data_IF_507848690836
#
_entry.id   IF_507848690836
#
_cell.length_a   1.000
_cell.length_b   1.000
_cell.length_c   1.000
_cell.angle_alpha   90.00
_cell.angle_beta   90.00
_cell.angle_gamma   90.00
#
_symmetry.space_group_name_H-M   'P 1'
#
loop_
_entity.id
_entity.type
_entity.pdbx_description
1 polymer ?
#
# COMPACT_ATOMS: atom_id res chain seq x y z
N UNK A 1 51.85 -45.01 -71.11
CA UNK A 1 50.36 -44.88 -70.41
C UNK A 1 51.03 -44.61 -68.85
N UNK A 2 50.93 -43.56 -67.91
CA UNK A 2 50.81 -44.11 -66.37
C UNK A 2 50.51 -42.81 -65.88
N UNK A 3 49.12 -43.02 -65.71
CA UNK A 3 48.31 -42.44 -64.46
C UNK A 3 48.58 -42.64 -63.39
N UNK A 4 49.32 -41.99 -62.50
CA UNK A 4 49.60 -42.17 -61.45
C UNK A 4 47.73 -41.03 -60.29
N UNK A 5 47.21 -42.54 -60.10
CA UNK A 5 46.31 -41.92 -59.17
C UNK A 5 46.90 -41.97 -58.07
N UNK A 6 47.03 -40.92 -57.12
CA UNK A 6 47.25 -40.40 -55.78
C UNK A 6 45.93 -40.97 -54.73
N UNK A 7 46.49 -41.81 -53.06
CA UNK A 7 45.44 -42.43 -53.11
C UNK A 7 44.39 -41.57 -51.68
N UNK A 8 43.80 -42.07 -51.36
CA UNK A 8 42.69 -41.23 -50.36
C UNK A 8 43.13 -40.96 -48.88
N UNK A 9 44.58 -41.04 -48.37
CA UNK A 9 45.23 -40.63 -47.76
C UNK A 9 45.07 -39.43 -46.57
N UNK A 10 44.92 -38.50 -47.55
CA UNK A 10 44.71 -36.96 -46.98
C UNK A 10 43.33 -36.89 -46.49
N UNK A 11 42.63 -37.57 -46.83
CA UNK A 11 41.20 -37.52 -46.11
C UNK A 11 40.65 -37.92 -45.08
N UNK A 12 41.31 -39.17 -44.35
CA UNK A 12 41.23 -39.46 -43.43
C UNK A 12 41.73 -39.01 -42.25
N UNK A 13 43.16 -38.15 -42.62
CA UNK A 13 44.00 -37.30 -41.76
C UNK A 13 43.24 -35.88 -41.05
N UNK A 14 42.19 -35.69 -42.25
CA UNK A 14 41.69 -34.19 -41.79
C UNK A 14 40.18 -34.54 -40.87
N UNK A 15 40.14 -35.75 -40.46
CA UNK A 15 38.51 -36.26 -39.80
C UNK A 15 38.92 -35.32 -38.39
N UNK A 16 39.59 -35.61 -37.38
CA UNK A 16 39.92 -35.09 -36.42
C UNK A 16 39.72 -33.89 -36.57
N UNK A 17 40.53 -32.90 -37.33
CA UNK A 17 40.21 -31.79 -37.39
C UNK A 17 38.85 -31.04 -37.76
N UNK A 18 38.07 -31.52 -38.53
CA UNK A 18 36.74 -31.67 -38.84
C UNK A 18 35.40 -31.51 -37.57
N UNK A 19 36.22 -32.98 -37.18
CA UNK A 19 35.70 -33.03 -35.47
C UNK A 19 35.50 -31.55 -34.71
N UNK A 20 37.20 -31.13 -34.46
CA UNK A 20 37.41 -29.99 -33.95
C UNK A 20 36.33 -28.81 -34.39
N UNK A 21 36.65 -28.45 -35.42
CA UNK A 21 35.46 -27.46 -36.15
C UNK A 21 34.27 -27.10 -35.58
N UNK A 22 33.46 -28.40 -35.90
CA UNK A 22 32.66 -29.15 -35.49
C UNK A 22 32.09 -28.81 -34.27
N UNK A 23 32.73 -28.93 -33.26
CA UNK A 23 32.72 -28.48 -31.69
C UNK A 23 32.94 -27.12 -31.88
N UNK A 24 34.01 -26.46 -32.06
CA UNK A 24 34.21 -25.04 -32.10
C UNK A 24 32.53 -24.59 -32.37
N UNK A 25 32.32 -24.45 -33.55
CA UNK A 25 30.95 -24.13 -34.31
C UNK A 25 29.74 -24.24 -33.01
N UNK A 26 30.06 -25.61 -32.22
CA UNK A 26 28.97 -25.66 -31.17
C UNK A 26 29.01 -25.11 -30.27
N UNK A 27 29.97 -25.21 -29.85
CA UNK A 27 30.45 -24.13 -28.54
C UNK A 27 30.49 -22.53 -28.74
N UNK A 28 30.41 -21.93 -29.91
CA UNK A 28 29.84 -20.48 -30.64
C UNK A 28 28.60 -20.15 -30.61
N UNK A 29 27.81 -21.60 -30.90
CA UNK A 29 26.00 -21.71 -30.78
C UNK A 29 25.53 -21.60 -29.57
N UNK A 30 26.33 -22.46 -28.43
CA UNK A 30 26.04 -22.17 -27.39
C UNK A 30 26.44 -21.18 -26.26
N UNK A 31 27.32 -20.60 -26.68
CA UNK A 31 27.43 -19.37 -25.98
C UNK A 31 26.93 -18.03 -26.67
N UNK A 32 26.29 -18.16 -27.97
CA UNK A 32 25.44 -17.61 -28.20
C UNK A 32 24.21 -17.41 -27.55
N UNK A 33 23.63 -18.44 -27.92
CA UNK A 33 22.09 -18.96 -27.14
C UNK A 33 22.00 -18.49 -25.23
N UNK A 34 23.25 -19.03 -24.93
CA UNK A 34 23.28 -18.50 -23.71
C UNK A 34 23.55 -16.74 -23.25
N UNK A 35 24.35 -16.07 -24.45
CA UNK A 35 24.19 -14.52 -23.98
C UNK A 35 22.63 -14.37 -24.48
N UNK A 36 22.00 -14.69 -25.49
CA UNK A 36 20.77 -14.40 -25.83
C UNK A 36 19.72 -14.53 -24.01
N UNK A 37 20.03 -15.72 -23.27
CA UNK A 37 19.20 -15.84 -22.41
C UNK A 37 19.47 -15.04 -21.12
N UNK A 38 20.83 -14.51 -21.01
CA UNK A 38 20.85 -13.67 -20.40
C UNK A 38 20.53 -12.32 -20.40
N UNK A 39 20.46 -11.81 -21.96
CA UNK A 39 19.45 -10.29 -22.17
C UNK A 39 18.07 -10.51 -21.87
N UNK A 40 17.47 -12.03 -22.48
CA UNK A 40 15.96 -11.81 -21.92
C UNK A 40 15.72 -11.94 -20.96
N UNK A 41 16.35 -12.52 -19.87
CA UNK A 41 16.30 -12.63 -18.45
C UNK A 41 16.48 -11.12 -17.52
N UNK A 42 17.44 -10.43 -18.30
CA UNK A 42 17.57 -8.98 -17.80
C UNK A 42 16.55 -7.91 -18.19
N UNK A 43 15.71 -9.01 -19.49
CA UNK A 43 15.02 -7.27 -19.75
C UNK A 43 13.80 -7.69 -19.55
N UNK A 44 13.39 -9.02 -19.25
CA UNK A 44 12.02 -9.77 -18.16
C UNK A 44 12.15 -9.03 -16.81
N UNK A 45 13.41 -9.02 -16.08
CA UNK A 45 13.62 -8.30 -14.63
C UNK A 45 13.56 -6.93 -14.96
N UNK A 46 13.71 -5.93 -15.86
CA UNK A 46 13.59 -4.54 -16.13
C UNK A 46 11.87 -4.20 -16.25
N UNK A 47 11.37 -5.72 -17.14
CA UNK A 47 9.78 -5.16 -17.34
C UNK A 47 9.14 -5.38 -15.73
N UNK A 48 9.50 -6.26 -15.23
CA UNK A 48 9.31 -6.58 -13.72
C UNK A 48 8.89 -5.31 -12.95
N UNK A 49 10.36 -5.18 -12.39
CA UNK A 49 10.91 -3.80 -12.07
C UNK A 49 9.98 -2.45 -13.00
N UNK A 50 9.83 -2.01 -13.67
CA UNK A 50 8.90 -1.03 -14.33
C UNK A 50 7.61 -1.21 -14.03
N UNK A 51 6.74 -2.42 -14.39
CA UNK A 51 5.56 -3.05 -13.88
C UNK A 51 5.52 -2.71 -12.06
N UNK A 52 6.02 -2.91 -11.26
CA UNK A 52 5.87 -2.83 -10.00
C UNK A 52 5.97 -1.47 -9.59
N UNK A 53 6.86 -0.65 -10.21
CA UNK A 53 6.89 0.87 -9.78
C UNK A 53 5.71 1.65 -10.40
N UNK A 54 5.12 1.34 -11.73
CA UNK A 54 3.60 1.72 -12.16
C UNK A 54 2.27 1.27 -10.89
N UNK A 55 2.93 -0.01 -10.40
CA UNK A 55 1.68 -0.05 -9.09
C UNK A 55 1.67 0.54 -7.71
N UNK A 56 3.36 0.71 -7.70
CA UNK A 56 3.28 1.70 -6.31
C UNK A 56 2.96 3.32 -6.97
N UNK A 57 3.32 4.19 -7.70
CA UNK A 57 3.02 5.13 -8.22
C UNK A 57 1.32 5.07 -8.12
N UNK A 58 0.84 4.05 -8.54
CA UNK A 58 -0.92 4.43 -8.45
C UNK A 58 -1.03 4.02 -7.52
N UNK A 59 -0.57 3.53 -6.37
CA UNK A 59 -0.94 3.27 -5.20
C UNK A 59 -0.64 4.83 -4.58
N UNK A 60 0.47 5.08 -4.43
CA UNK A 60 0.62 6.50 -3.78
C UNK A 60 -0.24 7.63 -4.33
N UNK A 61 -0.50 7.83 -5.39
CA UNK A 61 -1.55 8.84 -6.12
C UNK A 61 -2.96 8.35 -5.59
N UNK A 62 -3.85 7.11 -5.33
CA UNK A 62 -5.04 7.17 -4.67
C UNK A 62 -4.73 7.41 -3.53
N UNK A 63 -3.53 7.34 -2.57
CA UNK A 63 -3.74 7.48 -1.34
C UNK A 63 -3.10 8.82 -0.95
N UNK A 64 -2.61 9.52 -1.92
CA UNK A 64 -2.88 11.26 -2.00
C UNK A 64 -3.93 11.90 -2.29
N UNK A 65 -4.86 11.29 -2.83
CA UNK A 65 -6.28 11.57 -3.36
C UNK A 65 -6.83 11.15 -2.45
N UNK A 66 -6.88 10.07 -1.71
CA UNK A 66 -7.81 9.97 0.23
C UNK A 66 -7.46 10.71 0.63
N UNK A 67 -6.00 11.15 1.38
CA UNK A 67 -5.63 12.14 1.92
C UNK A 67 -6.35 13.25 1.89
N UNK A 68 -6.06 14.13 0.18
CA UNK A 68 -7.20 15.31 -0.23
C UNK A 68 -8.24 15.33 -0.03
N UNK A 69 -9.04 13.63 -0.26
CA UNK A 69 -10.69 14.16 0.19
C UNK A 69 -10.89 13.89 2.24
N UNK A 70 -10.12 13.12 2.02
CA UNK A 70 -10.46 13.27 3.96
C UNK A 70 -9.67 15.03 4.41
N UNK A 71 -8.92 15.57 3.88
CA UNK A 71 -8.21 17.23 4.15
C UNK A 71 -9.83 17.85 3.86
N UNK A 72 -10.65 17.40 2.78
CA UNK A 72 -11.64 18.47 2.39
C UNK A 72 -12.69 17.90 3.52
N UNK A 73 -13.02 17.17 3.63
CA UNK A 73 -14.76 16.08 3.93
C UNK A 73 -14.06 16.27 5.76
N UNK A 74 -12.79 16.72 5.76
CA UNK A 74 -12.55 16.90 7.79
C UNK A 74 -13.32 18.53 7.58
N UNK A 75 -12.96 19.38 6.62
CA UNK A 75 -14.39 20.66 7.09
C UNK A 75 -15.55 20.41 6.48
N UNK A 76 -16.02 18.95 6.42
CA UNK A 76 -17.83 19.04 6.29
C UNK A 76 -18.33 17.40 7.11
N UNK A 77 -17.61 17.56 8.57
CA UNK A 77 -17.95 17.05 9.68
C UNK A 77 -19.20 17.78 10.16
N UNK A 78 -20.20 17.30 10.60
CA UNK A 78 -21.17 17.99 11.60
C UNK A 78 -21.01 18.15 12.96
N UNK A 79 -20.79 19.35 13.46
CA UNK A 79 -20.36 19.40 14.66
C UNK A 79 -20.90 18.14 15.44
N UNK A 80 -20.04 17.70 16.17
CA UNK A 80 -20.78 16.25 16.51
C UNK A 80 -19.70 14.99 16.96
N UNK A 81 -18.77 14.52 16.06
CA UNK A 81 -18.55 13.17 16.41
C UNK A 81 -16.89 13.77 15.97
N UNK A 82 -16.03 14.18 16.22
CA UNK A 82 -14.26 13.98 16.41
C UNK A 82 -13.74 14.58 17.78
N UNK A 83 -13.69 13.87 18.52
CA UNK A 83 -12.66 14.56 19.67
C UNK A 83 -11.84 15.64 19.09
N UNK A 84 -12.72 17.03 19.05
CA UNK A 84 -11.44 18.26 19.66
C UNK A 84 -11.23 18.23 20.64
N UNK A 85 -9.79 18.87 20.58
CA UNK A 85 -8.61 18.95 21.12
C UNK A 85 -8.88 19.30 22.67
N UNK A 86 -9.58 18.53 23.83
CA UNK A 86 -11.04 18.52 24.59
C UNK A 86 -9.63 18.15 25.71
N UNK A 87 -9.18 18.80 27.05
CA UNK A 87 -8.40 18.62 27.96
C UNK A 87 -9.20 17.59 28.86
N UNK A 88 -8.92 16.86 29.31
CA UNK A 88 -9.29 16.47 30.26
C UNK A 88 -9.44 16.99 32.14
N UNK A 89 -10.50 17.34 32.35
CA UNK A 89 -10.99 18.32 33.54
C UNK A 89 -10.23 18.05 34.77
N UNK A 90 -9.64 16.27 34.79
CA UNK A 90 -8.95 15.93 35.79
C UNK A 90 -7.40 16.37 35.76
N UNK A 91 -6.88 16.70 34.64
CA UNK A 91 -5.06 16.33 34.54
C UNK A 91 -4.61 16.82 33.63
N UNK A 92 -5.77 17.55 32.79
CA UNK A 92 -5.43 18.23 31.42
C UNK A 92 -4.73 18.11 30.41
N UNK A 93 -4.19 16.47 30.18
CA UNK A 93 -3.99 15.65 29.07
C UNK A 93 -4.94 15.81 27.94
N UNK A 94 -4.51 15.11 27.21
CA UNK A 94 -5.38 15.12 26.08
C UNK A 94 -6.83 14.00 26.08
N UNK A 95 -7.99 14.46 26.33
CA UNK A 95 -9.57 13.50 26.38
C UNK A 95 -10.01 12.54 25.47
N UNK A 96 -9.72 11.28 25.83
CA UNK A 96 -9.97 10.19 25.30
C UNK A 96 -11.33 9.77 24.82
N UNK A 97 -12.22 10.03 26.42
CA UNK A 97 -13.67 10.03 26.50
C UNK A 97 -14.40 11.11 26.99
N UNK A 98 -15.69 10.96 27.08
CA UNK A 98 -16.25 11.92 27.90
C UNK A 98 -17.41 10.89 29.06
N UNK A 99 -17.65 12.11 29.51
CA UNK A 99 -18.27 11.35 31.10
C UNK A 99 -19.79 10.56 30.74
N UNK A 100 -19.53 9.29 31.01
CA UNK A 100 -20.07 7.99 30.88
C UNK A 100 -21.68 8.14 31.07
N UNK A 101 -21.78 9.40 32.08
CA UNK A 101 -23.58 9.70 32.67
C UNK A 101 -24.26 10.85 31.32
N UNK A 102 -23.48 12.16 31.41
CA UNK A 102 -23.91 13.03 31.01
C UNK A 102 -23.04 13.55 28.98
N UNK A 103 -22.24 12.75 28.88
CA UNK A 103 -20.73 13.05 27.65
C UNK A 103 -20.73 14.52 27.42
N UNK A 104 -20.73 15.39 28.73
CA UNK A 104 -20.19 16.86 28.26
C UNK A 104 -18.62 16.98 28.75
N UNK A 105 -18.52 16.40 29.94
CA UNK A 105 -16.90 16.47 30.31
C UNK A 105 -15.97 15.77 30.36
N UNK A 106 -15.22 16.24 29.50
CA UNK A 106 -13.93 15.44 28.63
C UNK A 106 -12.84 14.69 29.84
N UNK A 107 -12.46 13.71 29.57
CA UNK A 107 -11.78 12.64 30.64
C UNK A 107 -10.88 11.90 30.01
N UNK A 108 -9.50 11.89 30.12
CA UNK A 108 -8.69 10.99 29.58
C UNK A 108 -8.59 9.76 29.77
N UNK A 109 -9.24 9.47 31.07
CA UNK A 109 -9.48 7.93 31.22
C UNK A 109 -10.37 8.10 32.16
N UNK A 110 -10.95 6.53 32.54
CA UNK A 110 -12.05 6.54 33.71
C UNK A 110 -11.76 7.15 35.11
N UNK A 111 -10.41 6.62 35.12
CA UNK A 111 -9.36 6.90 36.73
C UNK A 111 -9.79 8.27 36.63
N UNK A 112 -9.31 9.08 35.85
CA UNK A 112 -9.79 10.85 35.88
C UNK A 112 -11.07 11.37 36.08
N UNK A 113 -12.15 10.22 35.76
CA UNK A 113 -13.44 10.80 35.60
C UNK A 113 -13.83 10.03 37.44
N UNK A 114 -13.14 9.33 37.55
CA UNK A 114 -13.55 9.48 38.82
C UNK A 114 -13.41 9.80 40.54
N UNK A 115 -11.89 10.40 39.54
CA UNK A 115 -11.15 11.21 40.76
C UNK A 115 -11.80 13.21 40.58
N UNK A 116 -12.32 13.17 39.44
CA UNK A 116 -12.87 14.46 39.25
C UNK A 116 -14.83 14.10 39.86
N UNK A 117 -15.47 13.08 40.23
CA UNK A 117 -16.46 13.08 40.60
C UNK A 117 -17.13 13.90 41.77
N UNK A 118 -16.24 13.91 42.73
CA UNK A 118 -16.93 14.79 43.79
C UNK A 118 -17.33 16.39 43.49
N UNK A 119 -16.50 16.79 42.27
CA UNK A 119 -16.65 18.03 41.86
C UNK A 119 -17.55 18.00 40.60
N UNK A 120 -17.52 17.46 39.76
CA UNK A 120 -18.20 16.89 38.76
C UNK A 120 -20.14 16.71 38.65
N UNK A 121 -20.22 16.03 39.92
CA UNK A 121 -21.40 15.55 39.94
C UNK A 121 -22.86 16.04 40.35
N UNK A 122 -22.41 17.69 40.78
CA UNK A 122 -23.72 18.40 40.54
C UNK A 122 -24.23 18.70 39.40
N UNK A 123 -23.00 18.71 38.76
CA UNK A 123 -22.88 19.31 36.83
C UNK A 123 -23.74 18.36 36.26
N UNK A 124 -23.46 17.25 36.68
CA UNK A 124 -23.41 16.05 35.58
C UNK A 124 -25.20 15.42 35.93
N UNK A 125 -26.12 15.90 37.07
CA UNK A 125 -26.94 15.58 37.54
C UNK A 125 -27.81 16.53 36.74
N UNK A 126 -27.54 18.20 36.60
CA UNK A 126 -28.13 18.77 35.63
C UNK A 126 -28.59 18.80 34.35
N UNK A 127 -27.07 17.70 33.63
CA UNK A 127 -27.40 18.11 32.03
C UNK A 127 -28.22 16.92 31.97
N UNK A 128 -28.95 15.73 32.59
CA UNK A 128 -29.48 14.67 32.26
C UNK A 128 -30.58 15.00 31.90
N UNK A 129 -31.54 16.28 31.51
CA UNK A 129 -32.93 17.00 31.46
C UNK A 129 -32.66 17.14 30.07
N UNK A 130 -31.77 17.51 29.28
CA UNK A 130 -32.42 18.25 27.76
C UNK A 130 -33.39 17.22 27.12
N UNK A 131 -34.48 17.07 26.96
CA UNK A 131 -35.25 16.24 25.89
C UNK A 131 -34.95 16.75 24.28
N UNK A 132 -34.53 15.69 23.71
CA UNK A 132 -34.27 15.87 22.06
C UNK A 132 -35.43 16.37 21.20
N UNK A 133 -34.30 17.76 20.84
CA UNK A 133 -35.31 18.31 19.74
C UNK A 133 -35.43 17.64 18.48
N UNK A 134 -36.70 17.14 18.52
CA UNK A 134 -37.16 16.09 17.36
C UNK A 134 -37.27 16.68 16.02
N UNK A 135 -36.37 16.26 14.91
CA UNK A 135 -36.01 16.45 13.81
C UNK A 135 -37.51 16.16 13.36
N UNK A 136 -38.28 17.50 13.15
CA UNK A 136 -40.09 16.66 12.57
C UNK A 136 -39.28 16.95 11.03
N UNK A 137 -39.78 15.28 10.27
CA UNK A 137 -39.54 15.57 8.87
C UNK A 137 -40.58 15.61 7.96
N UNK A 138 -41.27 16.86 7.42
CA UNK A 138 -42.54 17.05 7.01
C UNK A 138 -42.17 16.48 5.92
N UNK A 139 -42.70 14.97 5.57
CA UNK A 139 -43.09 14.69 4.19
C UNK A 139 -44.59 15.02 3.75
N UNK A 140 -43.95 15.98 2.59
CA UNK A 140 -45.15 16.99 1.67
C UNK A 140 -45.97 16.03 1.10
N UNK A 141 -47.17 15.86 0.71
CA UNK A 141 -48.14 15.54 0.35
C UNK A 141 -48.82 16.15 -0.53
N UNK A 142 -48.32 16.16 -1.70
CA UNK A 142 -49.08 16.54 -3.03
C UNK A 142 -49.99 16.04 -3.66
N UNK A 143 -51.10 16.34 -2.88
CA UNK A 143 -52.45 16.45 -3.84
C UNK A 143 -52.40 16.40 -5.78
#
# INVERSE_FOLDING_TARGET
MYHLSSPPVLAEANLPFERMKSFCTQLTKMVQEMRKCIVETQEMHNRQLECMQRERDAAILTVTQLEQEQSINSNCIPPGSIHANKKCANCNREALAECSLCRRTPYCSTFCQRKDWITHQNECVRSTQEPTHQIMLIVDETQ
#
